data_IF_096002363646
#
_entry.id   IF_096002363646
#
_cell.length_a   1.000
_cell.length_b   1.000
_cell.length_c   1.000
_cell.angle_alpha   90.00
_cell.angle_beta   90.00
_cell.angle_gamma   90.00
#
_symmetry.space_group_name_H-M   'P 1'
#
loop_
_entity.id
_entity.type
_entity.pdbx_description
1 polymer ?
#
# COMPACT_ATOMS: atom_id res chain seq x y z
N UNK A 1 17.80 15.86 -7.56
CA UNK A 1 16.62 15.32 -8.26
C UNK A 1 15.59 15.38 -7.01
N UNK A 2 14.73 15.64 -7.45
CA UNK A 2 13.49 16.18 -6.46
C UNK A 2 12.63 15.06 -7.01
N UNK A 3 12.21 14.25 -6.20
CA UNK A 3 11.26 13.15 -6.62
C UNK A 3 9.81 13.60 -6.07
N UNK A 4 8.66 13.50 -6.69
CA UNK A 4 7.77 13.91 -5.92
C UNK A 4 6.94 13.12 -4.83
N UNK A 5 6.16 13.81 -4.00
CA UNK A 5 5.86 12.55 -2.92
C UNK A 5 5.44 11.23 -3.39
N UNK A 6 4.42 11.07 -4.42
CA UNK A 6 4.12 9.47 -4.93
C UNK A 6 5.45 8.41 -5.94
N UNK A 7 6.61 9.49 -6.05
CA UNK A 7 7.74 8.60 -6.42
C UNK A 7 8.49 8.35 -5.46
N UNK A 8 8.69 8.86 -3.80
CA UNK A 8 9.39 8.30 -2.91
C UNK A 8 8.84 6.91 -2.29
N UNK A 9 7.29 7.65 -2.29
CA UNK A 9 6.48 6.37 -2.35
C UNK A 9 6.84 4.89 -3.10
N UNK A 10 6.75 5.02 -4.33
CA UNK A 10 7.31 4.07 -5.21
C UNK A 10 8.28 3.83 -4.53
N UNK A 11 9.58 4.49 -4.44
CA UNK A 11 10.66 4.02 -4.33
C UNK A 11 10.92 2.92 -2.93
N UNK A 12 10.21 3.59 -1.60
CA UNK A 12 10.56 2.76 -0.48
C UNK A 12 9.50 1.83 -1.03
N UNK A 13 8.51 0.91 -1.46
CA UNK A 13 8.15 -0.09 -1.56
C UNK A 13 8.93 -0.87 -2.24
N UNK A 14 9.54 -0.31 -3.73
CA UNK A 14 10.66 -1.21 -4.10
C UNK A 14 11.31 -1.58 -3.47
N UNK A 15 12.59 -0.76 -2.85
CA UNK A 15 12.97 -1.23 -1.57
C UNK A 15 13.12 -2.31 -0.44
N UNK A 16 11.73 -1.88 0.24
CA UNK A 16 11.13 -3.08 0.67
C UNK A 16 11.13 -4.59 0.16
N UNK A 17 10.82 -4.96 -1.06
CA UNK A 17 10.81 -6.11 -1.69
C UNK A 17 12.15 -6.66 -1.93
N UNK A 18 13.45 -5.64 -2.08
CA UNK A 18 14.64 -5.91 -2.07
C UNK A 18 15.25 -6.00 -0.85
N UNK A 19 15.21 -5.87 0.24
CA UNK A 19 15.60 -6.09 1.39
C UNK A 19 14.60 -7.48 2.34
N UNK A 20 13.82 -8.08 1.37
CA UNK A 20 13.08 -9.42 2.05
C UNK A 20 12.86 -8.86 3.40
N UNK A 21 11.80 -7.46 3.21
CA UNK A 21 11.05 -8.10 4.53
C UNK A 21 9.81 -8.36 4.58
N UNK A 22 9.67 -8.95 6.05
CA UNK A 22 8.38 -10.28 6.42
C UNK A 22 7.15 -9.34 6.54
N UNK A 23 6.87 -8.07 6.80
CA UNK A 23 6.01 -7.03 6.99
C UNK A 23 6.02 -6.06 6.64
N UNK A 24 5.66 -5.45 5.99
CA UNK A 24 5.19 -4.24 5.20
C UNK A 24 4.45 -3.08 5.81
N UNK A 25 4.57 -2.20 6.25
CA UNK A 25 3.38 -1.16 6.71
C UNK A 25 3.11 -0.04 5.38
N UNK A 26 2.04 0.43 5.14
CA UNK A 26 1.96 1.73 3.82
C UNK A 26 1.06 2.66 4.68
N UNK A 27 1.33 3.69 4.96
CA UNK A 27 0.54 4.96 5.40
C UNK A 27 -0.19 5.40 4.43
N UNK A 28 -1.13 6.35 4.31
CA UNK A 28 -1.46 6.88 3.25
C UNK A 28 -1.43 6.54 1.64
N UNK A 29 -1.55 5.06 2.10
CA UNK A 29 -1.49 4.27 0.80
C UNK A 29 -2.27 4.97 -0.66
N UNK A 30 -3.41 5.94 -0.04
CA UNK A 30 -4.24 6.03 -1.07
C UNK A 30 -3.94 7.85 -1.65
N UNK A 31 -3.63 7.99 -1.13
CA UNK A 31 -3.53 9.61 -1.14
C UNK A 31 -2.27 10.03 -2.53
N UNK A 32 -1.83 9.30 -3.07
CA UNK A 32 -0.71 9.23 -4.39
C UNK A 32 -1.28 9.15 -5.72
N UNK A 33 -2.29 10.51 -5.77
CA UNK A 33 -2.41 11.00 -7.21
C UNK A 33 -3.13 10.03 -8.23
N UNK A 34 -3.09 8.37 -8.51
CA UNK A 34 -3.39 7.85 -9.30
C UNK A 34 -3.80 6.48 -8.78
N UNK A 35 -4.78 6.02 -7.88
CA UNK A 35 -5.45 5.02 -8.20
C UNK A 35 -4.92 3.41 -8.55
N UNK A 36 -4.89 3.71 -9.84
CA UNK A 36 -4.30 2.76 -10.79
C UNK A 36 -3.26 2.85 -10.71
N UNK A 37 -2.67 3.53 -10.36
CA UNK A 37 -0.96 3.16 -10.61
C UNK A 37 -0.57 2.56 -8.97
N UNK A 38 -1.40 3.06 -7.67
CA UNK A 38 -1.41 2.72 -6.53
C UNK A 38 -1.79 0.56 -6.60
N UNK A 39 -2.77 0.21 -7.37
CA UNK A 39 -3.43 -0.62 -7.12
C UNK A 39 -2.60 -1.81 -8.29
N UNK A 40 -1.62 -1.25 -9.35
CA UNK A 40 -0.52 -1.87 -9.65
C UNK A 40 0.64 -2.54 -9.12
N UNK A 41 0.36 -1.28 -8.37
CA UNK A 41 2.20 -1.42 -6.83
C UNK A 41 1.57 -2.40 -6.22
N UNK A 42 0.33 -2.62 -5.26
CA UNK A 42 -0.23 -3.32 -4.61
C UNK A 42 -0.14 -4.77 -5.29
N UNK A 43 -0.70 -5.32 -6.18
CA UNK A 43 -1.01 -6.06 -6.99
C UNK A 43 0.68 -6.81 -7.45
N UNK A 44 1.43 -6.39 -7.30
CA UNK A 44 2.71 -6.65 -7.69
C UNK A 44 3.54 -7.44 -6.15
N UNK A 45 3.21 -6.46 -5.07
CA UNK A 45 3.61 -6.80 -4.14
C UNK A 45 3.15 -8.03 -3.31
N UNK A 46 1.81 -8.35 -3.49
CA UNK A 46 0.85 -9.40 -2.85
C UNK A 46 1.37 -10.43 -3.68
N UNK A 47 1.85 -10.34 -4.79
CA UNK A 47 2.59 -11.45 -4.98
C UNK A 47 3.48 -12.28 -4.18
N UNK A 48 4.34 -11.89 -3.26
CA UNK A 48 5.54 -12.49 -2.75
C UNK A 48 5.43 -12.75 -1.73
N UNK A 49 5.86 -12.97 -0.80
CA UNK A 49 5.42 -14.02 1.03
C UNK A 49 5.18 -13.01 1.72
N UNK A 50 5.37 -11.46 1.38
CA UNK A 50 5.57 -10.49 3.12
C UNK A 50 4.06 -10.17 3.03
N UNK A 51 3.93 -9.88 4.77
CA UNK A 51 2.20 -9.69 5.29
C UNK A 51 2.79 -8.01 4.56
N UNK A 52 1.17 -7.73 4.08
CA UNK A 52 1.37 -6.23 4.33
C UNK A 52 0.19 -5.27 5.39
N UNK A 53 0.24 -4.64 5.78
CA UNK A 53 -0.87 -3.51 6.46
C UNK A 53 -1.13 -2.52 6.05
N UNK A 54 -2.18 -2.52 5.45
CA UNK A 54 -2.30 -1.29 4.32
C UNK A 54 -3.58 0.01 5.01
N UNK A 55 -3.29 0.81 5.19
CA UNK A 55 -3.82 2.09 5.51
C UNK A 55 -4.49 2.96 5.02
N UNK A 56 -5.74 3.04 4.60
CA UNK A 56 -6.47 3.61 3.53
C UNK A 56 -7.51 4.83 4.16
N UNK A 57 -7.49 6.00 3.75
CA UNK A 57 -8.76 6.46 3.92
C UNK A 57 -9.90 6.68 2.93
N UNK A 58 -9.52 5.84 1.70
CA UNK A 58 -10.77 5.42 0.46
C UNK A 58 -10.46 4.18 0.41
N UNK A 59 -11.55 3.31 0.10
CA UNK A 59 -12.18 2.23 -0.08
C UNK A 59 -12.65 1.94 -1.31
N UNK A 60 -12.30 1.39 -2.40
CA UNK A 60 -12.59 1.16 -3.55
C UNK A 60 -13.05 -0.60 -3.48
N UNK A 61 -13.70 -1.02 -4.24
CA UNK A 61 -14.05 -2.72 -3.91
C UNK A 61 -12.94 -3.14 -4.98
N UNK A 62 -11.86 -2.68 -6.06
CA UNK A 62 -10.86 -3.32 -6.14
C UNK A 62 -9.83 -3.38 -5.83
N UNK A 63 -9.72 -2.37 -4.12
CA UNK A 63 -8.76 -2.11 -2.98
C UNK A 63 -9.04 -3.49 -2.09
N UNK A 64 -10.74 -3.42 -1.75
CA UNK A 64 -11.08 -4.56 -0.59
C UNK A 64 -10.85 -5.94 -1.19
N UNK A 65 -10.97 -6.09 -2.62
CA UNK A 65 -10.34 -7.58 -3.19
C UNK A 65 -9.12 -8.10 -3.41
N UNK A 66 -8.26 -6.88 -2.96
CA UNK A 66 -6.60 -7.26 -2.64
C UNK A 66 -5.92 -7.85 -1.16
N UNK A 67 -7.27 -7.67 -0.14
CA UNK A 67 -6.86 -7.92 1.33
C UNK A 67 -7.40 -9.10 1.68
N UNK A 68 -6.92 -9.68 2.30
CA UNK A 68 -7.53 -10.88 3.31
C UNK A 68 -7.95 -10.44 4.48
N UNK A 69 -7.93 -9.31 4.95
CA UNK A 69 -8.63 -8.60 5.95
C UNK A 69 -9.19 -7.12 6.32
N UNK A 70 -10.21 -6.74 6.86
CA UNK A 70 -10.13 -5.61 6.60
C UNK A 70 -10.15 -4.84 8.36
N UNK A 71 -10.07 -3.91 8.79
CA UNK A 71 -10.25 -3.43 10.02
C UNK A 71 -10.36 -2.15 10.28
N UNK A 72 -11.96 -1.70 10.71
CA UNK A 72 -12.37 -0.47 10.78
C UNK A 72 -12.13 -0.02 12.07
N UNK A 73 -11.53 1.14 11.71
CA UNK A 73 -10.87 1.92 13.49
C UNK A 73 -11.98 3.28 13.18
N UNK A 74 -13.33 3.31 14.08
CA UNK A 74 -13.87 4.19 14.60
C UNK A 74 -13.09 5.11 15.38
N UNK A 75 -13.57 6.53 15.98
CA UNK A 75 -13.21 7.14 16.94
C UNK A 75 -14.44 7.00 18.14
N UNK A 76 -14.17 5.70 18.84
CA UNK A 76 -14.39 5.59 20.41
C UNK A 76 -14.77 4.28 20.89
N UNK A 77 -13.20 3.86 20.97
CA UNK A 77 -12.47 2.70 21.49
C UNK A 77 -11.83 1.35 20.38
#
# INVERSE_FOLDING_TARGET
MNLSGGQRKKVVLARTKVYGSKLLLIDEGTLAIDEKATLKILKNILQGPETIVFIAHNWSKELHDLFDREIYLQDNK
#
